data_IF_182197104812
#
_entry.id   IF_182197104812
#
_cell.length_a   1.000
_cell.length_b   1.000
_cell.length_c   1.000
_cell.angle_alpha   90.00
_cell.angle_beta   90.00
_cell.angle_gamma   90.00
#
_symmetry.space_group_name_H-M   'P 1'
#
loop_
_entity.id
_entity.type
_entity.pdbx_description
1 polymer ?
#
# COMPACT_ATOMS: atom_id res chain seq x y z
N UNK A 1 -16.85 9.21 -18.78
CA UNK A 1 -16.87 8.19 -16.95
C UNK A 1 -16.22 6.97 -17.47
N UNK A 2 -16.00 6.20 -18.84
CA UNK A 2 -15.41 5.39 -19.32
C UNK A 2 -13.86 4.87 -18.44
N UNK A 3 -13.38 6.45 -18.96
CA UNK A 3 -12.05 6.03 -19.24
C UNK A 3 -11.24 6.27 -17.46
N UNK A 4 -12.30 6.84 -16.51
CA UNK A 4 -12.47 7.09 -14.92
C UNK A 4 -12.18 5.73 -14.38
N UNK A 5 -13.34 4.71 -14.88
CA UNK A 5 -13.01 2.99 -14.09
C UNK A 5 -11.90 2.80 -15.04
N UNK A 6 -11.34 2.47 -16.20
CA UNK A 6 -10.18 2.19 -16.25
C UNK A 6 -8.99 2.17 -15.38
N UNK A 7 -9.01 3.64 -15.60
CA UNK A 7 -8.13 4.26 -14.32
C UNK A 7 -8.22 3.69 -13.15
N UNK A 8 -9.36 3.74 -12.94
CA UNK A 8 -9.15 2.96 -10.88
C UNK A 8 -9.13 0.94 -11.46
N UNK A 9 -9.44 0.58 -12.16
CA UNK A 9 -9.76 -1.00 -12.38
C UNK A 9 -7.82 -0.85 -12.49
N UNK A 10 -7.16 0.10 -13.47
CA UNK A 10 -5.73 -0.13 -13.51
C UNK A 10 -4.77 0.03 -12.39
N UNK A 11 -5.51 1.16 -11.32
CA UNK A 11 -4.76 1.60 -9.78
C UNK A 11 -5.08 0.19 -8.93
N UNK A 12 -5.95 -0.36 -9.07
CA UNK A 12 -6.63 -1.89 -8.49
C UNK A 12 -5.69 -2.91 -8.79
N UNK A 13 -5.86 -2.77 -10.19
CA UNK A 13 -4.90 -4.10 -10.85
C UNK A 13 -3.33 -3.90 -10.52
N UNK A 14 -2.53 -3.11 -10.33
CA UNK A 14 -1.29 -2.64 -9.96
C UNK A 14 -1.45 -2.80 -8.68
N UNK A 15 -2.17 -2.39 -7.62
CA UNK A 15 -2.44 -2.70 -6.26
C UNK A 15 -2.07 -4.17 -6.15
N UNK A 16 -3.07 -4.99 -6.35
CA UNK A 16 -2.92 -6.32 -6.49
C UNK A 16 -1.78 -7.19 -7.00
N UNK A 17 -1.14 -6.66 -8.41
CA UNK A 17 -0.16 -7.17 -8.83
C UNK A 17 1.22 -7.35 -7.71
N UNK A 18 1.09 -5.81 -6.75
CA UNK A 18 2.12 -5.63 -6.32
C UNK A 18 2.14 -6.62 -5.08
N UNK A 19 0.59 -6.84 -4.63
CA UNK A 19 0.15 -7.35 -3.72
C UNK A 19 0.66 -9.47 -4.11
N UNK A 20 0.75 -9.91 -5.14
CA UNK A 20 0.26 -10.55 -5.55
C UNK A 20 1.73 -11.35 -5.59
N UNK A 21 3.21 -10.69 -5.82
CA UNK A 21 4.33 -10.50 -5.61
C UNK A 21 4.65 -10.81 -4.38
N UNK A 22 4.79 -9.46 -3.78
CA UNK A 22 4.85 -9.78 -2.56
C UNK A 22 4.56 -11.13 -1.69
N UNK A 23 3.30 -11.55 -1.70
CA UNK A 23 2.07 -12.83 -1.34
C UNK A 23 3.30 -13.96 -1.69
N UNK A 24 3.61 -14.14 -3.21
CA UNK A 24 4.61 -15.68 -3.41
C UNK A 24 6.04 -15.40 -3.23
N UNK A 25 6.94 -14.00 -3.41
CA UNK A 25 8.06 -13.89 -2.28
C UNK A 25 7.91 -14.18 -0.96
N UNK A 26 7.00 -13.89 -0.61
CA UNK A 26 6.95 -14.32 1.11
C UNK A 26 6.36 -15.83 1.58
N UNK A 27 5.64 -16.62 0.44
CA UNK A 27 6.13 -18.29 0.50
C UNK A 27 7.13 -18.34 1.13
N UNK A 28 7.98 -18.66 0.86
CA UNK A 28 9.52 -18.87 1.41
C UNK A 28 9.67 -18.62 2.80
N UNK A 29 9.42 -17.55 2.85
CA UNK A 29 9.95 -16.91 4.50
C UNK A 29 9.48 -17.78 5.30
N UNK A 30 9.70 -17.49 6.61
CA UNK A 30 9.33 -18.32 7.76
C UNK A 30 8.18 -17.66 8.51
N UNK A 31 7.52 -18.58 8.94
CA UNK A 31 6.42 -18.37 9.44
C UNK A 31 6.13 -17.63 11.03
N UNK A 32 4.99 -16.26 10.34
CA UNK A 32 5.41 -14.96 10.95
C UNK A 32 5.59 -13.82 10.50
N UNK A 33 6.46 -13.67 9.57
CA UNK A 33 7.01 -12.16 8.88
C UNK A 33 5.82 -11.81 7.25
N UNK A 34 4.31 -12.45 7.68
CA UNK A 34 2.75 -11.75 6.78
C UNK A 34 2.70 -10.32 6.90
N UNK A 35 3.48 -9.36 6.21
CA UNK A 35 3.63 -8.21 6.62
C UNK A 35 2.71 -7.35 5.80
N UNK A 36 2.22 -8.01 4.86
CA UNK A 36 0.58 -7.68 4.41
C UNK A 36 0.08 -8.17 3.40
N UNK A 37 -1.06 -9.31 3.04
CA UNK A 37 -1.59 -10.24 1.96
C UNK A 37 -1.91 -9.20 0.97
N UNK A 38 -2.25 -9.74 -0.33
CA UNK A 38 -2.68 -8.78 -1.75
C UNK A 38 -3.86 -8.05 -1.36
N UNK A 39 -4.95 -8.57 -0.23
CA UNK A 39 -5.91 -7.53 -0.08
C UNK A 39 -5.12 -6.01 0.32
N UNK A 40 -4.44 -5.72 1.36
CA UNK A 40 -3.93 -4.68 1.40
C UNK A 40 -3.45 -3.81 0.00
N UNK A 41 -2.80 -4.10 -0.53
CA UNK A 41 -1.89 -3.67 -1.50
C UNK A 41 -3.37 -3.23 -2.37
N UNK A 42 -4.08 -3.79 -2.76
CA UNK A 42 -4.90 -3.80 -3.76
C UNK A 42 -6.16 -2.39 -3.46
N UNK A 43 -6.45 -2.51 -2.02
CA UNK A 43 -7.16 -1.29 -1.31
C UNK A 43 -6.26 -0.13 -1.40
N UNK A 44 -4.93 -0.41 -0.94
CA UNK A 44 -3.97 0.73 -1.07
C UNK A 44 -4.05 1.18 -2.86
N UNK A 45 -3.83 0.77 -3.86
CA UNK A 45 -3.84 0.80 -5.02
C UNK A 45 -5.02 1.66 -5.74
N UNK A 46 -6.41 1.21 -5.16
CA UNK A 46 -7.39 1.24 -5.49
C UNK A 46 -7.26 3.16 -5.37
N UNK A 47 -6.99 3.22 -3.35
CA UNK A 47 -6.76 4.52 -2.90
C UNK A 47 -6.47 5.45 -3.70
N UNK A 48 -5.14 5.18 -4.19
CA UNK A 48 -4.35 6.14 -4.98
C UNK A 48 -5.08 6.29 -6.11
N UNK A 49 -5.60 5.79 -6.81
CA UNK A 49 -6.58 5.94 -7.71
C UNK A 49 -7.73 7.14 -7.36
N UNK A 50 -8.25 6.62 -6.63
CA UNK A 50 -9.32 7.55 -5.70
C UNK A 50 -9.22 8.97 -5.65
N UNK A 51 -7.72 9.50 -5.04
CA UNK A 51 -7.18 10.47 -4.37
C UNK A 51 -6.60 11.33 -5.60
N UNK A 52 -6.32 10.19 -6.81
CA UNK A 52 -5.88 10.95 -8.01
C UNK A 52 -7.48 11.36 -9.13
N UNK A 53 -7.94 10.61 -8.78
CA UNK A 53 -9.70 11.12 -9.92
C UNK A 53 -10.02 12.48 -8.81
N UNK A 54 -10.27 12.22 -7.76
CA UNK A 54 -10.62 13.34 -7.02
C UNK A 54 -10.11 14.80 -6.96
N UNK A 55 -8.21 14.64 -7.24
CA UNK A 55 -7.48 15.77 -7.64
C UNK A 55 -8.14 16.49 -8.55
N UNK A 56 -7.80 15.99 -9.87
CA UNK A 56 -8.48 15.96 -10.88
C UNK A 56 -9.74 16.86 -11.37
N UNK A 57 -11.11 16.14 -10.50
CA UNK A 57 -12.64 16.82 -10.49
C UNK A 57 -12.35 17.83 -9.56
N UNK A 58 -11.66 18.33 -8.73
CA UNK A 58 -11.18 19.28 -7.99
C UNK A 58 -10.19 20.44 -8.59
N UNK A 59 -9.98 19.96 -9.63
CA UNK A 59 -8.63 20.97 -10.00
C UNK A 59 -7.45 21.36 -9.64
N UNK A 60 -7.15 20.51 -8.14
CA UNK A 60 -6.26 20.84 -7.07
C UNK A 60 -5.24 19.63 -6.37
N UNK A 61 -4.24 19.75 -6.97
CA UNK A 61 -3.03 19.10 -6.47
C UNK A 61 -2.60 18.65 -5.17
N UNK A 62 -3.21 20.06 -4.41
CA UNK A 62 -2.76 19.58 -2.93
C UNK A 62 -3.79 18.56 -2.56
N UNK A 63 -4.66 18.09 -2.91
CA UNK A 63 -5.71 16.73 -2.29
C UNK A 63 -5.03 15.43 -2.71
N UNK A 64 -4.16 15.38 -4.04
CA UNK A 64 -3.05 14.29 -4.55
C UNK A 64 -1.68 14.41 -3.34
N UNK A 65 -1.08 15.82 -3.16
CA UNK A 65 -0.26 15.78 -2.23
C UNK A 65 -0.40 15.31 -0.99
N UNK A 66 -1.98 15.70 -0.72
CA UNK A 66 -1.87 15.62 1.01
C UNK A 66 -2.21 13.72 1.20
N UNK A 67 -3.12 13.74 -0.06
CA UNK A 67 -3.27 11.91 0.42
C UNK A 67 -2.30 11.40 -0.10
N UNK A 68 -1.24 11.52 -0.97
CA UNK A 68 -0.12 10.79 -0.80
C UNK A 68 1.05 10.95 0.40
N UNK A 69 1.45 11.97 1.00
CA UNK A 69 1.98 12.22 2.54
C UNK A 69 1.39 11.39 3.35
N UNK A 70 -0.27 11.83 3.92
CA UNK A 70 -0.91 10.64 4.63
C UNK A 70 -0.34 9.50 4.71
N UNK A 71 -0.70 8.36 3.15
CA UNK A 71 -0.53 7.21 3.03
C UNK A 71 0.86 7.23 3.26
N UNK A 72 2.25 7.81 2.68
CA UNK A 72 3.74 7.70 3.15
C UNK A 72 3.49 7.65 4.45
N UNK A 73 3.17 8.40 5.67
CA UNK A 73 3.43 8.89 6.77
C UNK A 73 2.58 6.87 7.39
N UNK A 74 1.63 6.85 6.95
CA UNK A 74 1.33 5.46 7.64
C UNK A 74 1.40 4.18 7.09
N UNK A 75 2.12 4.25 6.35
CA UNK A 75 2.78 3.01 5.97
C UNK A 75 4.44 3.54 6.55
N UNK A 76 4.92 4.61 6.61
CA UNK A 76 6.22 4.50 7.08
C UNK A 76 5.97 4.66 8.75
N UNK A 77 5.04 4.58 9.41
CA UNK A 77 4.49 4.54 10.66
C UNK A 77 4.56 3.07 10.70
N UNK A 78 3.77 2.15 9.83
CA UNK A 78 3.60 0.71 10.72
C UNK A 78 4.92 0.05 10.04
N UNK A 79 6.08 0.72 9.60
CA UNK A 79 7.01 0.14 8.93
C UNK A 79 7.74 0.19 10.14
N UNK A 80 7.71 1.42 10.96
CA UNK A 80 8.85 1.62 12.06
C UNK A 80 8.33 0.82 13.41
N UNK A 81 6.79 0.30 13.41
CA UNK A 81 6.44 -0.08 14.31
C UNK A 81 7.07 -1.80 14.19
N UNK A 82 6.89 -2.24 12.55
CA UNK A 82 7.49 -3.72 12.98
C UNK A 82 8.86 -3.97 13.14
N UNK A 83 9.86 -2.34 12.45
CA UNK A 83 11.09 -2.74 13.05
C UNK A 83 11.80 -2.84 14.36
N UNK A 84 10.59 -2.47 15.21
CA UNK A 84 10.58 -2.15 16.81
C UNK A 84 10.22 -3.84 17.55
N UNK A 85 9.60 -4.51 16.83
CA UNK A 85 8.93 -6.10 17.27
C UNK A 85 10.20 -6.77 16.85
N UNK A 86 11.27 -6.68 15.97
CA UNK A 86 12.58 -7.73 16.10
C UNK A 86 13.69 -7.45 16.70
N UNK A 87 13.93 -6.75 17.83
CA UNK A 87 14.85 -6.06 18.36
C UNK A 87 14.45 -7.03 19.20
N UNK A 88 13.67 -7.46 20.45
CA UNK A 88 13.06 -8.74 20.98
C UNK A 88 13.45 -10.47 21.03
N UNK A 89 13.71 -10.62 18.84
CA UNK A 89 14.05 -11.74 19.33
C UNK A 89 15.54 -11.75 19.19
N UNK A 90 16.60 -10.87 19.18
CA UNK A 90 17.60 -11.07 19.75
C UNK A 90 18.30 -11.04 21.12
N UNK A 91 17.79 -11.88 21.66
CA UNK A 91 18.58 -12.31 23.09
C UNK A 91 19.25 -13.60 22.72
N UNK A 92 20.89 -13.13 23.05
CA UNK A 92 21.66 -14.70 23.13
C UNK A 92 21.31 -15.23 24.62
N UNK A 93 20.84 -16.68 24.56
CA UNK A 93 20.76 -17.10 25.70
C UNK A 93 22.06 -18.37 25.01
#
# INVERSE_FOLDING_TARGET
>A
MEPLILRLGLALAIGLLVGLERGWREREAPAGSRTAGIRTYGISGLLGGIVAALSDAQRSDLIFAAGFMSFALSFTWFKLHEARHDEDFASPA
#
